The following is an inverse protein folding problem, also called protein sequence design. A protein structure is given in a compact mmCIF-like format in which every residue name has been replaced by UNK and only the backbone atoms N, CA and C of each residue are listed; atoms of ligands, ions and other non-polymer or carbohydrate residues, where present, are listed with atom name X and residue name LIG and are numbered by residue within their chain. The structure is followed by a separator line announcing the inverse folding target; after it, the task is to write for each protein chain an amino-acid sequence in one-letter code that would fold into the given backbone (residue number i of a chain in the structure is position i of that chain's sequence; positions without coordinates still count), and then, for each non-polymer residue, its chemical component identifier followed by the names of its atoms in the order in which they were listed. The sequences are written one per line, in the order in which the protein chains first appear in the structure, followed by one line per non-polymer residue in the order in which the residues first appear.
data_IF_150076792753
#
_entry.id   IF_150076792753
#
_cell.length_a   1.000
_cell.length_b   1.000
_cell.length_c   1.000
_cell.angle_alpha   90.00
_cell.angle_beta   90.00
_cell.angle_gamma   90.00
#
_symmetry.space_group_name_H-M   'P 1'
#
loop_
_entity.id
_entity.type
_entity.pdbx_description
1 polymer ?
#
# COMPACT_ATOMS: atom_id res chain seq x y z
N UNK A 1 -8.72 15.03 -8.80
CA UNK A 1 -9.12 14.35 -9.93
C UNK A 1 -10.34 13.58 -9.98
N UNK A 2 -11.30 13.82 -9.84
CA UNK A 2 -12.66 13.70 -9.90
C UNK A 2 -13.55 14.98 -10.17
N UNK A 3 -13.06 15.64 -9.17
CA UNK A 3 -13.73 17.03 -9.30
C UNK A 3 -13.16 18.24 -10.00
N UNK A 4 -11.98 17.69 -11.21
CA UNK A 4 -11.39 18.61 -12.02
C UNK A 4 -12.43 18.25 -13.48
N UNK A 5 -12.92 17.13 -13.53
CA UNK A 5 -13.59 16.64 -14.56
C UNK A 5 -14.96 16.95 -14.69
N UNK A 6 -15.87 18.09 -15.67
CA UNK A 6 -16.81 18.38 -15.69
C UNK A 6 -17.71 17.19 -15.59
N UNK A 7 -18.58 17.07 -14.20
CA UNK A 7 -19.74 15.84 -13.99
C UNK A 7 -20.96 15.55 -14.76
N UNK A 8 -21.09 15.57 -15.95
CA UNK A 8 -21.70 15.73 -17.00
C UNK A 8 -21.56 13.79 -17.67
N UNK A 9 -20.59 13.50 -17.75
CA UNK A 9 -20.80 12.34 -17.17
C UNK A 9 -19.73 11.37 -17.39
N UNK A 10 -18.54 10.70 -16.31
CA UNK A 10 -17.44 9.83 -15.96
C UNK A 10 -18.26 8.73 -15.18
N UNK A 11 -17.56 7.24 -15.23
CA UNK A 11 -17.52 5.99 -14.95
C UNK A 11 -15.93 6.24 -14.17
N UNK A 12 -15.90 5.30 -13.48
CA UNK A 12 -14.67 5.54 -12.40
C UNK A 12 -15.03 4.49 -11.77
N UNK A 13 -13.84 3.31 -11.90
CA UNK A 13 -13.46 1.81 -10.97
C UNK A 13 -12.60 2.49 -10.34
N UNK A 14 -12.35 2.19 -9.25
CA UNK A 14 -11.03 1.75 -8.18
C UNK A 14 -11.19 0.86 -7.05
N UNK A 15 -10.08 0.33 -6.99
CA UNK A 15 -10.01 -1.60 -6.65
C UNK A 15 -9.15 -0.95 -5.74
N UNK A 16 -9.23 -1.83 -4.29
CA UNK A 16 -8.27 -2.11 -3.38
C UNK A 16 -8.19 -3.85 -3.50
N UNK A 17 -7.09 -4.42 -4.16
CA UNK A 17 -7.24 -5.87 -4.49
C UNK A 17 -5.75 -6.16 -4.26
N UNK A 18 -5.75 -7.39 -3.74
CA UNK A 18 -3.87 -8.16 -3.65
C UNK A 18 -3.22 -7.94 -4.80
N UNK A 19 -2.02 -7.75 -4.60
CA UNK A 19 -0.84 -7.67 -5.24
C UNK A 19 -0.99 -8.16 -6.73
N UNK A 20 -1.03 -9.63 -6.26
CA UNK A 20 -1.14 -10.00 -7.77
C UNK A 20 -2.53 -9.67 -8.57
N UNK A 21 -3.43 -9.74 -8.19
CA UNK A 21 -4.84 -9.17 -8.84
C UNK A 21 -4.63 -8.22 -9.32
N UNK A 22 -3.91 -6.73 -8.77
CA UNK A 22 -3.54 -5.51 -9.19
C UNK A 22 -2.76 -5.86 -10.79
N UNK A 23 -1.84 -6.77 -10.60
CA UNK A 23 -1.00 -7.11 -11.80
C UNK A 23 -1.93 -7.75 -12.83
N UNK A 24 -3.22 -8.85 -12.54
CA UNK A 24 -3.95 -9.60 -13.62
C UNK A 24 -4.82 -8.37 -13.97
N UNK A 25 -5.07 -7.06 -13.53
CA UNK A 25 -6.12 -6.64 -13.70
C UNK A 25 -5.17 -5.37 -14.74
N UNK A 26 -4.43 -5.09 -14.67
CA UNK A 26 -3.82 -4.51 -15.77
C UNK A 26 -3.12 -4.97 -16.68
N UNK A 27 -2.87 -5.75 -16.17
CA UNK A 27 -2.14 -7.23 -17.81
C UNK A 27 -3.58 -7.38 -19.03
N UNK A 28 -5.10 -7.55 -18.25
CA UNK A 28 -5.52 -7.49 -18.91
C UNK A 28 -6.56 -6.37 -19.35
N UNK A 29 -5.99 -5.02 -19.16
CA UNK A 29 -6.98 -3.71 -19.34
C UNK A 29 -8.03 -3.79 -18.65
N UNK A 30 -8.44 -4.86 -17.67
CA UNK A 30 -9.60 -4.45 -16.63
C UNK A 30 -9.36 -3.08 -15.65
N UNK A 31 -7.90 -2.97 -15.61
CA UNK A 31 -7.75 -1.60 -14.67
C UNK A 31 -6.54 -1.20 -15.84
N UNK A 32 -6.76 0.64 -16.13
CA UNK A 32 -5.99 1.53 -17.04
C UNK A 32 -4.04 1.10 -16.25
N UNK A 33 -4.25 1.38 -15.07
CA UNK A 33 -3.16 1.37 -14.44
C UNK A 33 -3.11 0.35 -12.86
N UNK A 34 -2.21 0.15 -11.95
CA UNK A 34 -2.22 0.07 -11.05
C UNK A 34 -1.24 0.56 -9.75
N UNK A 35 -1.35 0.48 -8.57
CA UNK A 35 -0.29 1.24 -7.81
C UNK A 35 0.46 -0.19 -7.21
N UNK A 36 1.52 -0.28 -7.02
CA UNK A 36 1.97 -1.46 -5.78
C UNK A 36 3.55 -0.96 -5.61
N UNK A 37 4.29 -1.52 -4.40
CA UNK A 37 5.65 -0.97 -4.05
C UNK A 37 6.64 -1.80 -4.56
N UNK A 38 7.61 -1.73 -4.64
CA UNK A 38 9.03 -2.89 -5.07
C UNK A 38 10.32 -2.49 -3.38
N UNK A 39 10.41 -3.36 -3.46
CA UNK A 39 11.49 -3.22 -2.07
C UNK A 39 12.73 -4.21 -2.52
N UNK A 40 14.24 -4.06 -1.80
CA UNK A 40 14.81 -4.96 -2.07
C UNK A 40 14.32 -6.90 -1.70
N UNK A 41 13.25 -7.12 -0.91
CA UNK A 41 13.03 -8.84 -1.12
C UNK A 41 11.94 -8.95 -2.17
N UNK A 42 10.98 -8.07 -2.65
CA UNK A 42 10.25 -8.55 -3.59
C UNK A 42 10.18 -7.90 -4.98
N UNK A 43 11.64 -6.83 -5.12
CA UNK A 43 11.57 -6.75 -6.61
C UNK A 43 11.75 -7.57 -7.37
N UNK A 44 12.98 -8.57 -7.38
CA UNK A 44 13.24 -9.57 -8.26
C UNK A 44 12.42 -10.22 -9.05
N UNK A 45 11.12 -11.02 -7.80
CA UNK A 45 9.84 -11.36 -8.22
C UNK A 45 8.99 -10.76 -8.95
N UNK A 46 8.75 -9.86 -8.23
CA UNK A 46 7.82 -8.39 -8.92
C UNK A 46 7.93 -8.33 -10.19
N UNK A 47 9.08 -8.12 -10.51
CA UNK A 47 9.24 -7.02 -12.42
C UNK A 47 9.48 -8.09 -13.03
N UNK A 48 9.74 -9.64 -12.32
CA UNK A 48 10.04 -11.00 -13.28
C UNK A 48 8.25 -11.39 -13.68
N UNK A 49 7.42 -10.96 -12.51
CA UNK A 49 5.97 -11.00 -13.18
C UNK A 49 5.88 -9.90 -14.47
N UNK A 50 6.25 -8.73 -13.62
CA UNK A 50 6.07 -7.50 -14.30
C UNK A 50 6.00 -7.74 -16.49
N UNK A 51 6.99 -8.27 -16.29
CA UNK A 51 7.95 -8.62 -17.55
C UNK A 51 7.42 -9.63 -18.63
N UNK A 52 6.59 -10.98 -17.50
CA UNK A 52 6.16 -12.34 -18.14
C UNK A 52 4.30 -11.61 -18.77
N UNK A 53 4.28 -10.37 -18.01
CA UNK A 53 2.45 -9.92 -18.45
C UNK A 53 2.81 -8.56 -19.44
N UNK A 54 3.89 -8.30 -19.80
CA UNK A 54 4.23 -7.00 -20.82
C UNK A 54 4.08 -5.74 -19.88
N UNK A 55 4.11 -5.97 -18.55
CA UNK A 55 3.91 -4.39 -18.03
C UNK A 55 4.89 -3.67 -17.64
N UNK A 56 5.01 -2.40 -17.27
CA UNK A 56 5.84 -1.76 -16.63
C UNK A 56 5.94 -1.27 -15.72
N UNK A 57 6.77 -0.80 -14.67
CA UNK A 57 7.11 -0.41 -13.46
C UNK A 57 7.59 1.29 -13.48
N UNK A 58 7.14 2.27 -13.08
CA UNK A 58 7.56 3.14 -13.38
C UNK A 58 7.48 3.93 -11.52
N UNK A 59 8.43 4.25 -10.85
CA UNK A 59 8.49 4.92 -9.76
C UNK A 59 8.10 6.39 -9.43
N UNK A 60 7.17 6.42 -8.42
CA UNK A 60 6.72 7.68 -8.01
C UNK A 60 7.35 8.62 -6.77
N UNK A 61 8.13 7.44 -5.56
CA UNK A 61 8.71 8.10 -4.68
C UNK A 61 9.08 6.96 -3.81
N UNK A 62 10.30 7.15 -2.95
CA UNK A 62 10.35 6.29 -2.27
C UNK A 62 10.19 6.59 -0.53
N UNK A 63 9.91 5.53 0.01
CA UNK A 63 9.07 5.80 1.82
C UNK A 63 10.08 4.96 2.36
N UNK A 64 10.60 5.70 3.28
CA UNK A 64 10.58 4.67 4.75
C UNK A 64 9.59 4.20 5.42
N UNK A 65 9.66 3.01 6.06
CA UNK A 65 9.16 2.32 6.66
C UNK A 65 7.86 3.10 7.95
N UNK A 66 7.00 3.47 7.95
CA UNK A 66 6.26 3.29 9.46
C UNK A 66 5.32 2.54 9.48
N UNK A 67 4.95 2.88 11.02
CA UNK A 67 3.53 2.10 11.44
C UNK A 67 1.94 2.49 11.63
N UNK A 68 0.89 2.39 11.15
CA UNK A 68 0.11 2.45 11.68
C UNK A 68 -0.86 2.20 13.20
N UNK A 69 -0.96 3.42 13.74
CA UNK A 69 -1.04 3.46 15.14
C UNK A 69 -2.35 3.73 15.42
N UNK A 70 -3.54 3.72 16.09
CA UNK A 70 -4.83 4.69 16.94
C UNK A 70 -4.06 5.94 17.45
N UNK A 71 -4.10 6.64 17.49
CA UNK A 71 -4.07 8.35 18.19
C UNK A 71 -3.89 8.18 19.54
N UNK A 72 -4.75 6.67 20.45
CA UNK A 72 -4.67 6.49 21.79
C UNK A 72 -3.40 5.40 22.08
N UNK A 73 -3.09 5.05 21.27
CA UNK A 73 -1.78 4.06 21.07
C UNK A 73 -0.89 4.25 22.22
N UNK A 74 -0.65 3.25 23.34
CA UNK A 74 0.71 3.52 24.21
C UNK A 74 2.14 3.70 23.34
N UNK A 75 2.13 3.61 22.30
CA UNK A 75 3.68 4.25 21.67
C UNK A 75 3.02 5.20 20.92
N UNK A 76 2.19 6.18 20.73
CA UNK A 76 1.58 7.02 20.13
C UNK A 76 2.47 8.41 20.04
N UNK A 77 3.20 8.08 21.32
CA UNK A 77 4.06 9.42 21.78
C UNK A 77 5.42 9.46 21.11
N UNK A 78 5.69 8.78 20.40
CA UNK A 78 6.87 7.88 20.66
C UNK A 78 7.57 8.80 19.35
N UNK A 79 8.52 9.97 19.28
CA UNK A 79 9.36 9.46 17.83
C UNK A 79 9.41 8.60 16.41
N UNK A 80 9.84 7.58 16.79
CA UNK A 80 10.41 6.27 16.40
C UNK A 80 10.29 5.32 17.23
N UNK A 81 9.85 3.84 16.51
CA UNK A 81 9.75 2.80 16.82
C UNK A 81 10.34 1.76 16.27
N UNK A 82 10.90 0.74 17.45
CA UNK A 82 11.30 -0.32 16.81
C UNK A 82 10.40 -1.92 16.37
N UNK A 83 11.09 -2.79 16.10
CA UNK A 83 10.57 -4.27 15.54
C UNK A 83 10.04 -4.84 17.39
N UNK A 84 11.20 -4.38 18.56
CA UNK A 84 10.93 -5.22 19.28
C UNK A 84 9.79 -4.00 20.56
N UNK A 85 9.62 -3.08 20.16
CA UNK A 85 8.52 -2.07 20.39
C UNK A 85 7.33 -2.71 20.59
N UNK A 86 7.12 -3.40 19.18
CA UNK A 86 5.97 -3.61 18.46
C UNK A 86 5.58 -5.18 19.01
N UNK A 87 6.33 -5.88 19.92
CA UNK A 87 6.52 -7.60 19.50
C UNK A 87 5.28 -7.78 20.59
N UNK A 88 4.56 -6.92 21.71
CA UNK A 88 3.38 -7.01 22.29
C UNK A 88 2.22 -6.75 21.84
N UNK A 89 2.10 -6.07 20.20
CA UNK A 89 0.78 -5.97 19.92
C UNK A 89 0.53 -6.69 19.06
N UNK A 90 -0.72 -6.82 18.62
CA UNK A 90 -1.14 -7.63 17.15
C UNK A 90 -0.54 -6.74 15.66
N UNK A 91 0.05 -7.63 14.91
CA UNK A 91 0.27 -6.92 13.58
C UNK A 91 -0.90 -7.79 12.84
N UNK A 92 -1.28 -6.06 12.03
CA UNK A 92 -2.28 -6.49 11.32
C UNK A 92 -1.59 -6.65 9.91
N UNK A 93 -2.23 -7.32 8.70
CA UNK A 93 -1.50 -7.40 7.67
C UNK A 93 -3.10 -7.92 6.51
N UNK A 94 -2.46 -7.64 5.20
CA UNK A 94 -4.08 -8.24 4.12
C UNK A 94 -3.41 -9.51 3.93
N UNK A 95 -4.45 -9.97 3.61
CA UNK A 95 -4.04 -11.70 3.04
C UNK A 95 -3.91 -11.60 1.92
N UNK A 96 -3.13 -12.45 1.11
CA UNK A 96 -2.83 -12.42 -0.18
C UNK A 96 -3.44 -13.74 -1.08
N UNK A 97 -4.57 -14.60 -0.21
CA UNK A 97 -5.40 -15.67 -1.15
C UNK A 97 -4.15 -16.49 -1.51
N UNK A 98 -4.40 -17.15 -2.57
CA UNK A 98 -3.78 -18.11 -2.91
C UNK A 98 -2.18 -18.21 -3.26
N UNK A 99 -1.69 -16.59 -3.60
CA UNK A 99 -0.19 -16.07 -3.53
C UNK A 99 0.27 -15.32 -1.97
N UNK A 100 -0.55 -16.52 -1.54
CA UNK A 100 0.15 -16.04 0.30
C UNK A 100 1.27 -16.42 0.30
N UNK A 101 2.24 -15.55 -0.39
CA UNK A 101 3.98 -15.15 -0.25
C UNK A 101 4.44 -14.21 0.11
N UNK A 102 5.47 -14.04 0.90
CA UNK A 102 6.03 -12.44 1.64
C UNK A 102 6.42 -11.57 0.71
N UNK A 103 6.33 -12.03 -0.90
CA UNK A 103 6.83 -11.32 -2.36
C UNK A 103 5.58 -10.69 -2.82
N UNK A 104 4.47 -10.72 -2.36
CA UNK A 104 2.75 -10.33 -2.55
C UNK A 104 2.44 -9.82 -1.41
N UNK A 105 3.30 -9.67 -0.06
CA UNK A 105 2.87 -9.00 1.06
C UNK A 105 2.32 -7.27 0.80
N UNK A 106 1.34 -6.75 1.33
CA UNK A 106 1.58 -5.28 1.01
C UNK A 106 2.61 -4.74 2.17
N UNK A 107 2.98 -5.22 3.45
CA UNK A 107 3.57 -4.86 4.74
C UNK A 107 4.93 -5.15 4.04
N UNK A 108 6.37 -4.21 4.21
CA UNK A 108 7.26 -4.40 4.78
C UNK A 108 7.19 -5.21 6.41
N UNK A 109 8.50 -6.45 6.33
CA UNK A 109 8.59 -7.11 7.23
C UNK A 109 7.59 -8.02 7.40
N UNK A 110 7.12 -8.48 6.70
CA UNK A 110 6.22 -9.54 6.28
C UNK A 110 7.11 -10.89 6.73
N UNK A 111 7.88 -11.02 6.62
CA UNK A 111 9.04 -12.51 6.94
C UNK A 111 9.35 -12.77 8.36
N UNK A 112 8.87 -11.44 9.11
CA UNK A 112 9.39 -11.90 10.82
C UNK A 112 8.10 -12.25 11.17
N UNK A 113 8.78 -13.45 12.46
CA UNK A 113 7.61 -14.25 12.94
C UNK A 113 7.19 -13.37 14.16
N UNK A 114 5.99 -13.00 14.31
CA UNK A 114 5.31 -12.20 14.98
C UNK A 114 4.30 -13.32 16.03
N UNK A 115 4.13 -13.04 16.93
CA UNK A 115 3.40 -13.69 18.17
C UNK A 115 2.04 -13.52 17.90
N UNK A 116 1.69 -12.51 17.71
CA UNK A 116 -0.03 -11.96 17.31
C UNK A 116 0.31 -11.22 15.99
N UNK A 117 -0.68 -12.49 15.05
CA UNK A 117 -0.91 -11.68 13.38
C UNK A 117 -2.24 -12.14 13.16
N UNK A 118 -3.15 -10.86 12.54
CA UNK A 118 -4.31 -10.78 12.13
C UNK A 118 -4.23 -10.16 10.56
N UNK A 119 -4.53 -11.37 9.72
CA UNK A 119 -5.09 -11.44 8.38
C UNK A 119 -6.42 -10.43 8.18
N UNK A 120 -6.43 -9.68 7.42
CA UNK A 120 -7.96 -8.62 7.12
C UNK A 120 -7.63 -8.94 5.29
N UNK A 121 -9.25 -8.20 4.84
CA UNK A 121 -8.73 -8.55 3.44
C UNK A 121 -8.96 -6.35 3.20
N UNK A 122 -9.81 -6.01 4.16
CA UNK A 122 -9.87 -4.51 3.93
C UNK A 122 -9.10 -3.52 4.90
N UNK A 123 -9.05 -2.79 4.18
CA UNK A 123 -8.85 -1.52 4.82
C UNK A 123 -9.80 -0.81 6.13
N UNK A 124 -10.85 -0.82 6.25
CA UNK A 124 -11.92 -0.38 6.98
C UNK A 124 -11.61 -1.14 8.54
N UNK A 125 -11.81 -3.19 8.03
CA UNK A 125 -11.57 -3.74 9.46
C UNK A 125 -10.07 -3.44 9.79
N UNK A 126 -9.11 -3.17 8.82
CA UNK A 126 -7.66 -3.38 9.16
C UNK A 126 -7.96 -1.84 10.73
N UNK A 127 -8.42 -1.41 10.66
CA UNK A 127 -8.55 0.30 11.25
C UNK A 127 -9.15 0.13 12.38
N UNK A 128 -10.19 -0.44 12.00
CA UNK A 128 -11.11 -0.69 12.85
C UNK A 128 -10.62 -1.78 14.21
N UNK A 129 -9.76 -2.93 13.88
CA UNK A 129 -8.74 -3.54 14.71
C UNK A 129 -8.04 -2.73 15.19
N UNK A 130 -7.45 -2.34 14.23
CA UNK A 130 -6.07 -1.59 14.94
C UNK A 130 -6.39 -0.57 15.98
N UNK A 131 -7.71 -0.05 15.88
CA UNK A 131 -8.33 0.58 17.30
C UNK A 131 -8.81 -0.04 18.50
N UNK A 132 -9.43 -0.74 17.87
CA UNK A 132 -9.75 -1.82 19.27
C UNK A 132 -9.21 -3.10 20.02
N UNK A 133 -7.46 -3.16 18.95
CA UNK A 133 -7.10 -4.01 19.72
C UNK A 133 -5.66 -3.22 19.99
N UNK A 134 -4.88 -1.94 20.18
CA UNK A 134 -4.57 -1.52 20.18
C UNK A 134 -3.07 -2.14 19.24
N UNK A 135 -3.70 -2.45 17.75
CA UNK A 135 -2.76 -3.00 16.86
C UNK A 135 -2.04 -2.02 15.98
N UNK A 136 -1.27 -2.49 15.24
CA UNK A 136 -0.03 -2.04 14.13
C UNK A 136 -0.13 -2.59 12.74
N UNK A 137 0.04 -1.65 11.41
CA UNK A 137 0.12 -2.15 10.36
C UNK A 137 1.66 -1.31 10.02
N UNK A 138 2.30 -1.89 8.93
CA UNK A 138 3.67 -1.44 8.78
C UNK A 138 3.13 -0.98 7.01
N UNK A 139 3.62 0.34 7.01
CA UNK A 139 2.64 1.44 5.55
C UNK A 139 3.88 1.65 5.05
N UNK A 140 3.68 3.19 4.03
CA UNK A 140 4.71 3.59 3.75
C UNK A 140 4.77 5.36 4.64
N UNK A 141 3.80 5.43 5.51
CA UNK A 141 3.80 6.87 6.27
C UNK A 141 2.87 7.60 5.72
N UNK A 142 2.21 7.54 4.59
CA UNK A 142 1.37 7.95 3.79
C UNK A 142 -0.52 8.16 4.13
N UNK A 143 -0.35 8.85 4.98
CA UNK A 143 -2.15 9.42 4.88
C UNK A 143 -2.87 10.35 5.17
N UNK A 144 -4.03 10.68 4.59
CA UNK A 144 -4.21 11.81 4.37
C UNK A 144 -5.32 11.85 5.76
N UNK A 145 -4.85 13.12 6.46
CA UNK A 145 -5.85 12.95 7.87
C UNK A 145 -7.19 13.77 7.28
N UNK A 146 -7.49 14.43 6.33
CA UNK A 146 -8.61 14.73 5.70
C UNK A 146 -9.73 13.68 5.71
N UNK A 147 -9.31 12.70 5.11
CA UNK A 147 -9.64 11.50 4.84
C UNK A 147 -10.20 10.02 5.55
N UNK A 148 -8.85 10.37 6.54
CA UNK A 148 -8.83 9.10 7.46
C UNK A 148 -9.42 9.49 8.85
N UNK A 149 -9.58 10.69 9.22
CA UNK A 149 -9.65 11.54 9.97
C UNK A 149 -8.30 11.35 11.20
N UNK A 150 -8.53 12.25 12.32
CA UNK A 150 -7.49 11.78 13.36
C UNK A 150 -7.13 10.54 14.36
N UNK A 151 -8.22 9.25 14.12
CA UNK A 151 -7.90 8.18 15.13
C UNK A 151 -6.47 7.23 14.55
N UNK A 152 -6.65 7.65 13.20
CA UNK A 152 -4.87 6.88 12.96
C UNK A 152 -3.53 7.59 13.12
N UNK A 153 -2.90 7.57 13.36
CA UNK A 153 -1.51 8.12 13.34
C UNK A 153 -0.25 7.32 12.36
N UNK A 154 1.04 7.82 11.94
CA UNK A 154 1.94 7.29 11.59
C UNK A 154 3.04 7.65 12.48
N UNK A 155 3.83 6.45 12.63
CA UNK A 155 5.18 6.69 13.59
C UNK A 155 6.51 5.95 12.66
N UNK A 156 7.56 6.62 12.52
CA UNK A 156 8.85 5.83 11.61
C UNK A 156 9.15 4.88 12.13
N UNK A 157 9.29 3.49 11.39
CA UNK A 157 9.95 2.77 11.94
C UNK A 157 11.05 2.75 11.72
N UNK A 158 12.13 2.27 12.82
CA UNK A 158 13.66 2.07 12.55
C UNK A 158 14.20 0.65 12.56
N UNK A 159 13.94 0.70 11.33
CA UNK A 159 14.35 -0.83 10.24
C UNK A 159 15.31 0.29 9.07
N UNK A 160 16.55 -0.71 8.24
CA UNK A 160 16.96 -0.49 7.12
C UNK A 160 16.39 -0.69 6.06
N UNK A 161 14.93 -0.24 5.80
CA UNK A 161 14.24 -0.95 4.53
C UNK A 161 14.11 0.15 3.79
N UNK A 162 13.27 0.31 2.57
CA UNK A 162 12.56 1.23 1.91
C UNK A 162 11.47 0.59 1.39
N UNK A 163 10.07 1.62 0.91
CA UNK A 163 9.71 1.27 -0.15
C UNK A 163 9.71 2.25 -1.88
N UNK A 164 10.07 2.05 -2.57
CA UNK A 164 9.35 2.13 -3.98
C UNK A 164 8.25 2.08 -3.89
N UNK A 165 7.62 3.23 -3.98
CA UNK A 165 5.73 3.37 -4.37
C UNK A 165 5.98 3.96 -5.72
N UNK A 166 5.40 2.94 -6.94
CA UNK A 166 5.12 3.27 -8.32
C UNK A 166 3.90 2.68 -8.80
N UNK A 167 3.86 3.01 -10.05
CA UNK A 167 2.67 2.67 -10.71
C UNK A 167 3.12 1.85 -11.87
N UNK A 168 2.18 0.39 -12.16
CA UNK A 168 2.23 -0.14 -13.72
C UNK A 168 1.73 -0.07 -14.51
N UNK A 169 2.08 0.27 -16.04
CA UNK A 169 1.04 0.09 -16.67
C UNK A 169 1.35 -0.77 -18.09
N UNK A 170 0.53 -1.36 -18.92
CA UNK A 170 0.63 -1.68 -19.88
C UNK A 170 1.65 -1.21 -21.07
N UNK A 171 2.82 -2.38 -21.36
CA UNK A 171 3.41 -1.71 -22.24
C UNK A 171 2.76 -1.05 -23.81
N UNK A 172 3.73 0.17 -24.56
CA UNK A 172 3.01 0.12 -25.83
C UNK A 172 1.25 0.84 -25.62
N UNK A 173 0.87 0.81 -24.05
CA UNK A 173 -0.51 1.48 -24.05
C UNK A 173 -0.24 3.21 -23.77
N UNK A 174 -1.23 4.16 -24.71
CA UNK A 174 -1.45 5.20 -23.90
C UNK A 174 -2.58 5.23 -23.26
N UNK A 175 -1.68 5.98 -21.63
CA UNK A 175 -2.77 6.37 -20.74
C UNK A 175 -4.16 6.85 -21.17
N UNK A 176 -5.27 6.92 -20.63
CA UNK A 176 -6.02 7.81 -21.07
C UNK A 176 -6.16 9.43 -20.23
N UNK A 177 -6.63 10.57 -20.23
CA UNK A 177 -6.46 11.37 -19.86
C UNK A 177 -6.90 11.49 -18.81
N UNK A 178 -8.19 10.64 -18.09
CA UNK A 178 -8.19 10.05 -16.32
C UNK A 178 -7.11 9.63 -15.87
N UNK A 179 -6.31 8.51 -16.49
CA UNK A 179 -5.27 7.79 -15.81
C UNK A 179 -3.80 8.91 -15.73
N UNK A 180 -3.56 9.39 -16.50
CA UNK A 180 -2.96 10.59 -16.78
C UNK A 180 -2.90 12.08 -15.56
N UNK A 181 -4.27 12.03 -15.71
CA UNK A 181 -4.17 13.03 -14.15
C UNK A 181 -4.16 12.76 -13.29
N UNK A 182 -4.93 11.37 -13.53
CA UNK A 182 -4.83 10.62 -11.54
C UNK A 182 -3.13 10.37 -11.09
N UNK A 183 -1.92 9.68 -12.11
CA UNK A 183 -0.92 9.93 -11.74
C UNK A 183 -0.32 11.87 -11.63
N UNK A 184 -0.69 12.90 -12.32
CA UNK A 184 -0.10 13.81 -12.00
C UNK A 184 -0.76 14.40 -10.76
N UNK A 185 -1.66 14.12 -10.24
CA UNK A 185 -2.50 13.70 -9.53
C UNK A 185 -1.44 13.77 -7.80
N UNK A 186 -1.25 12.42 -8.23
CA UNK A 186 -0.36 11.30 -6.73
C UNK A 186 0.86 12.26 -6.85
N UNK A 187 1.63 12.62 -8.03
CA UNK A 187 2.78 13.55 -8.08
C UNK A 187 2.66 15.09 -7.21
N UNK A 188 1.75 14.99 -7.35
CA UNK A 188 1.40 16.92 -6.60
C UNK A 188 1.03 15.88 -5.64
N UNK A 189 0.99 15.20 -4.62
CA UNK A 189 0.81 14.83 -3.66
C UNK A 189 2.05 14.33 -2.53
N UNK A 190 3.09 14.03 -3.15
CA UNK A 190 3.90 13.63 -2.38
C UNK A 190 4.84 14.15 -2.42
#
# INVERSE_FOLDING_TARGET
VIREFDAARYDFTLREEQTHEIIEDVAHMKSELGILYLSEHNREVIERMLAANELVFEGLFCATPHVFVCADHPLAGRSSVTLEDLEDYPFLSYEQGSYNSFYYSEELTSTFERRKNIRVRDRATLFNLAMGLNGYTVCSGVISHELNGPGIISIPLDVDEYMEIGIITRKNTTLTRYGQAYIDAIRQHI
#
